data_IF_636618532038
#
_entry.id   IF_636618532038
#
_cell.length_a   1.000
_cell.length_b   1.000
_cell.length_c   1.000
_cell.angle_alpha   90.00
_cell.angle_beta   90.00
_cell.angle_gamma   90.00
#
_symmetry.space_group_name_H-M   'P 1'
#
loop_
_entity.id
_entity.type
_entity.pdbx_description
1 polymer ?
#
# COMPACT_ATOMS: atom_id res chain seq x y z
N UNK A 1 6.64 15.20 -30.85
CA UNK A 1 8.06 15.71 -29.86
C UNK A 1 7.37 16.56 -28.84
N UNK A 2 7.27 16.31 -27.91
CA UNK A 2 6.69 17.30 -26.69
C UNK A 2 8.36 18.29 -26.64
N UNK A 3 7.65 19.79 -26.74
CA UNK A 3 8.44 20.95 -27.19
C UNK A 3 8.95 21.55 -25.63
N UNK A 4 8.13 20.71 -24.69
CA UNK A 4 8.06 21.28 -23.49
C UNK A 4 9.57 21.29 -22.67
N UNK A 5 10.07 22.28 -21.94
CA UNK A 5 11.69 22.08 -21.24
C UNK A 5 10.87 21.79 -19.85
N UNK A 6 11.93 20.55 -19.74
CA UNK A 6 11.94 19.13 -18.62
C UNK A 6 11.69 19.87 -17.49
N UNK A 7 11.97 21.40 -17.49
CA UNK A 7 11.71 22.63 -15.75
C UNK A 7 10.62 22.95 -15.92
N UNK A 8 9.93 23.33 -17.06
CA UNK A 8 8.42 23.77 -17.04
C UNK A 8 7.55 22.92 -17.08
N UNK A 9 7.74 21.36 -17.11
CA UNK A 9 7.13 20.60 -16.90
C UNK A 9 6.80 19.88 -15.75
N UNK A 10 7.77 19.82 -14.86
CA UNK A 10 8.29 20.01 -13.66
C UNK A 10 7.68 20.47 -13.41
N UNK A 11 7.30 22.18 -12.89
CA UNK A 11 6.63 23.02 -12.72
C UNK A 11 5.17 22.86 -12.88
N UNK A 12 4.29 22.78 -13.89
CA UNK A 12 3.60 22.33 -13.91
C UNK A 12 2.55 21.41 -13.26
N UNK A 13 3.72 20.67 -13.63
CA UNK A 13 2.92 18.77 -12.80
C UNK A 13 3.17 19.15 -11.25
N UNK A 14 4.30 19.34 -11.04
CA UNK A 14 4.48 20.02 -8.75
C UNK A 14 2.74 20.82 -9.04
N UNK A 15 2.68 21.81 -9.47
CA UNK A 15 1.40 22.82 -9.33
C UNK A 15 0.27 22.20 -9.43
N UNK A 16 -0.05 21.04 -10.37
CA UNK A 16 -1.10 20.16 -10.51
C UNK A 16 -1.10 19.47 -9.39
N UNK A 17 0.37 18.33 -8.89
CA UNK A 17 -0.02 17.54 -7.84
C UNK A 17 -0.48 18.59 -6.55
N UNK A 18 0.11 19.46 -6.54
CA UNK A 18 -0.49 20.49 -5.02
C UNK A 18 -1.78 20.76 -4.94
N UNK A 19 -2.09 21.14 -6.02
CA UNK A 19 -3.46 21.64 -5.95
C UNK A 19 -4.05 20.12 -5.76
N UNK A 20 -4.06 19.19 -5.67
CA UNK A 20 -4.88 18.19 -4.68
C UNK A 20 -4.47 17.94 -3.39
N UNK A 21 -2.66 18.07 -3.21
CA UNK A 21 -2.61 18.73 -1.63
C UNK A 21 -3.19 19.90 -0.57
N UNK A 22 -3.36 20.73 -1.63
CA UNK A 22 -4.07 22.26 -0.54
C UNK A 22 -5.73 21.94 -0.75
N UNK A 23 -6.31 20.87 -1.47
CA UNK A 23 -7.50 20.07 -1.02
C UNK A 23 -7.51 19.40 0.37
N UNK A 24 -6.43 18.75 0.69
CA UNK A 24 -6.18 17.41 1.89
C UNK A 24 -6.37 18.58 2.57
N UNK A 25 -7.75 18.42 3.18
CA UNK A 25 -8.22 19.68 4.14
C UNK A 25 -7.92 18.64 5.91
N UNK A 26 -6.82 17.85 5.91
CA UNK A 26 -6.66 16.67 7.18
C UNK A 26 -6.15 17.27 8.26
N UNK A 27 -6.39 17.75 9.05
CA UNK A 27 -5.69 17.76 10.54
C UNK A 27 -4.21 17.41 10.48
N UNK A 28 -2.75 18.26 10.61
CA UNK A 28 -1.40 17.82 10.52
C UNK A 28 -1.58 16.79 11.55
N UNK A 29 -2.66 16.51 13.05
CA UNK A 29 -2.34 15.97 13.51
C UNK A 29 -3.23 14.72 13.72
N UNK A 30 -4.03 14.16 12.02
CA UNK A 30 -4.57 12.88 11.57
C UNK A 30 -3.96 12.29 10.89
N UNK A 31 -3.31 10.78 10.83
CA UNK A 31 -2.70 9.82 10.50
C UNK A 31 -3.37 9.88 8.81
N UNK A 32 -1.86 9.98 7.92
CA UNK A 32 -3.32 10.02 6.06
C UNK A 32 -2.79 8.32 5.66
N UNK A 33 -3.79 7.79 5.30
CA UNK A 33 -4.01 6.45 4.90
C UNK A 33 -3.38 6.21 3.92
N UNK A 34 -2.47 5.25 3.26
CA UNK A 34 -1.86 4.74 2.68
C UNK A 34 -1.57 3.07 2.05
N UNK A 35 -3.27 3.23 1.35
CA UNK A 35 -2.96 1.85 0.96
C UNK A 35 -2.34 1.17 0.00
N UNK A 36 -1.71 0.26 0.35
CA UNK A 36 -0.37 -0.49 -1.34
C UNK A 36 -1.23 -1.92 -1.20
N UNK A 37 -1.15 -2.07 -2.46
CA UNK A 37 -2.35 -3.01 -3.41
C UNK A 37 -2.00 -3.33 -4.81
N UNK A 38 -2.05 -4.84 -4.75
CA UNK A 38 -1.67 -5.87 -6.08
C UNK A 38 -2.74 -5.92 -7.24
N UNK A 39 -2.79 -5.32 -8.19
CA UNK A 39 -3.56 -4.72 -9.29
C UNK A 39 -3.41 -6.03 -10.50
N UNK A 40 -4.27 -6.85 -11.23
CA UNK A 40 -3.69 -7.27 -12.40
C UNK A 40 -4.56 -6.91 -13.62
N UNK A 41 -4.31 -5.38 -14.26
CA UNK A 41 -4.58 -5.32 -15.60
C UNK A 41 -5.15 -6.02 -16.67
N UNK A 42 -6.03 -6.58 -16.53
CA UNK A 42 -6.40 -7.87 -17.10
C UNK A 42 -6.90 -7.16 -18.55
N UNK A 43 -6.39 -8.13 -19.63
CA UNK A 43 -6.51 -8.13 -21.39
C UNK A 43 -5.19 -7.23 -21.59
N UNK A 44 -4.05 -6.43 -20.72
CA UNK A 44 -3.16 -6.24 -20.92
C UNK A 44 -2.41 -6.59 -21.66
N UNK A 45 -2.11 -8.05 -21.81
CA UNK A 45 -1.12 -8.82 -22.56
C UNK A 45 -1.34 -8.94 -24.29
N UNK A 46 -0.02 -8.94 -24.73
CA UNK A 46 0.04 -8.96 -26.16
C UNK A 46 -0.58 -9.70 -26.86
N UNK A 47 -0.47 -9.64 -28.23
CA UNK A 47 -1.24 -11.10 -29.02
C UNK A 47 -0.62 -12.43 -29.21
N UNK A 48 0.80 -12.05 -28.82
CA UNK A 48 1.19 -13.39 -28.60
C UNK A 48 1.42 -14.02 -27.17
N UNK A 49 1.48 -13.08 -25.71
CA UNK A 49 1.31 -13.12 -24.95
C UNK A 49 0.03 -12.83 -23.76
N UNK A 50 -0.83 -13.67 -24.49
CA UNK A 50 -2.41 -13.30 -23.63
C UNK A 50 -2.61 -14.04 -22.58
N UNK A 51 -1.31 -14.73 -22.12
CA UNK A 51 -1.20 -15.39 -20.25
C UNK A 51 -0.18 -14.74 -19.68
N UNK A 52 0.23 -13.36 -19.97
CA UNK A 52 1.05 -12.45 -19.20
C UNK A 52 0.04 -11.29 -19.05
N UNK A 53 -0.48 -10.92 -18.19
CA UNK A 53 -1.24 -9.69 -17.86
C UNK A 53 -0.47 -8.94 -17.29
N UNK A 54 -0.20 -7.74 -17.15
CA UNK A 54 0.40 -6.99 -16.38
C UNK A 54 -0.14 -6.63 -15.14
N UNK A 55 0.75 -6.84 -14.31
CA UNK A 55 0.34 -6.72 -12.92
C UNK A 55 1.46 -5.56 -11.93
N UNK A 56 0.46 -4.59 -11.32
CA UNK A 56 1.03 -3.47 -10.98
C UNK A 56 0.79 -3.52 -9.22
N UNK A 57 1.76 -2.97 -8.49
CA UNK A 57 1.53 -2.81 -6.92
C UNK A 57 1.49 -0.98 -7.24
N UNK A 58 0.62 -0.93 -6.40
CA UNK A 58 0.21 1.05 -6.04
C UNK A 58 0.12 1.25 -4.80
N UNK A 59 0.36 2.57 -4.80
CA UNK A 59 0.31 3.10 -3.30
C UNK A 59 -0.62 4.36 -3.57
N UNK A 60 -1.64 4.29 -2.89
CA UNK A 60 -3.23 5.11 -2.95
C UNK A 60 -2.92 6.49 -2.18
N UNK A 61 -3.19 7.82 -2.14
CA UNK A 61 -3.59 8.46 -1.20
C UNK A 61 -5.12 8.56 -1.21
N UNK A 62 -5.73 7.94 -0.34
CA UNK A 62 -7.11 8.05 -0.09
C UNK A 62 -7.97 9.60 -0.17
N UNK A 63 -7.17 9.98 0.25
CA UNK A 63 -7.69 11.58 0.74
C UNK A 63 -7.98 11.70 -0.91
N UNK A 64 -6.84 12.22 -1.57
CA UNK A 64 -6.51 13.07 -2.79
C UNK A 64 -7.08 12.45 -3.78
N UNK A 65 -7.04 11.04 -3.96
CA UNK A 65 -7.70 10.19 -5.22
C UNK A 65 -6.38 9.82 -5.83
N UNK A 66 -5.38 10.15 -5.48
CA UNK A 66 -4.48 9.76 -6.65
C UNK A 66 -3.57 8.17 -5.93
N UNK A 67 -2.43 7.91 -7.22
CA UNK A 67 -1.74 7.14 -6.78
C UNK A 67 -0.65 7.89 -6.57
N UNK A 68 0.58 7.74 -5.11
CA UNK A 68 1.74 7.91 -4.79
C UNK A 68 2.75 7.05 -5.55
N UNK A 69 2.65 6.03 -6.08
CA UNK A 69 3.77 5.34 -6.74
C UNK A 69 3.07 3.90 -7.17
N UNK A 70 3.64 3.57 -8.02
CA UNK A 70 3.38 2.40 -9.10
C UNK A 70 5.17 1.28 -9.36
N UNK A 71 5.10 0.35 -9.16
CA UNK A 71 5.84 -0.75 -9.56
C UNK A 71 5.26 -1.99 -10.58
N UNK A 72 4.86 -1.70 -11.81
CA UNK A 72 4.95 -3.45 -12.25
C UNK A 72 6.00 -4.75 -12.19
N UNK A 73 5.21 -5.50 -11.59
CA UNK A 73 5.68 -6.82 -11.30
C UNK A 73 6.08 -7.77 -12.28
N UNK A 74 6.86 -8.41 -12.84
CA UNK A 74 7.39 -9.24 -13.92
C UNK A 74 6.74 -10.98 -13.40
N UNK A 75 6.25 -11.66 -14.28
CA UNK A 75 5.79 -12.78 -14.06
C UNK A 75 6.79 -13.83 -13.28
N UNK A 76 7.68 -13.37 -12.46
CA UNK A 76 8.91 -14.13 -11.99
C UNK A 76 9.13 -13.01 -10.21
N UNK A 77 8.34 -12.06 -10.17
CA UNK A 77 8.50 -11.53 -9.28
C UNK A 77 6.98 -11.46 -8.78
N UNK A 78 6.68 -10.99 -7.68
CA UNK A 78 5.75 -11.84 -6.40
C UNK A 78 5.67 -10.21 -5.75
N UNK A 79 4.52 -9.74 -5.29
CA UNK A 79 4.37 -8.41 -4.72
C UNK A 79 4.88 -7.84 -3.60
N UNK A 80 5.51 -8.83 -2.79
CA UNK A 80 6.59 -9.20 -1.42
C UNK A 80 7.60 -8.64 -1.87
N UNK A 81 8.26 -8.62 -3.27
CA UNK A 81 9.46 -7.73 -3.22
C UNK A 81 9.00 -6.47 -4.64
N UNK A 82 7.73 -5.94 -4.52
CA UNK A 82 7.81 -4.95 -5.38
C UNK A 82 7.36 -4.00 -4.01
N UNK A 83 6.74 -4.34 -3.04
CA UNK A 83 6.39 -3.37 -2.04
C UNK A 83 7.64 -2.61 -1.51
N UNK A 84 8.55 -2.98 -0.73
CA UNK A 84 9.67 -2.80 -0.64
C UNK A 84 10.32 -1.79 -1.50
N UNK A 85 10.35 -1.77 -2.44
CA UNK A 85 10.76 -1.00 -3.86
C UNK A 85 9.54 0.35 -4.00
N UNK A 86 8.49 -0.17 -3.76
CA UNK A 86 7.76 1.23 -3.31
C UNK A 86 7.94 1.64 -2.05
N UNK A 87 7.84 1.25 -1.23
CA UNK A 87 8.00 1.92 0.28
C UNK A 87 8.99 2.97 0.43
N UNK A 88 10.21 2.66 -0.50
CA UNK A 88 11.51 3.43 -0.62
C UNK A 88 11.66 4.74 -1.62
N UNK A 89 10.45 4.68 -1.74
CA UNK A 89 10.07 5.98 -2.43
C UNK A 89 9.68 7.21 -2.47
N UNK A 90 8.68 6.85 -1.34
CA UNK A 90 7.54 7.27 -0.67
C UNK A 90 7.81 7.89 0.87
N UNK A 91 7.77 9.09 1.11
CA UNK A 91 8.24 9.79 2.36
C UNK A 91 6.77 9.25 3.40
N UNK A 92 7.42 8.26 4.16
CA UNK A 92 5.70 7.86 5.05
C UNK A 92 5.89 8.22 6.58
N UNK A 93 6.46 9.48 7.02
CA UNK A 93 6.72 10.36 8.16
C UNK A 93 5.27 10.78 8.55
N UNK A 94 4.25 10.57 9.77
CA UNK A 94 3.11 10.28 9.59
C UNK A 94 1.95 9.29 8.93
N UNK A 95 2.54 8.72 7.88
CA UNK A 95 1.15 7.63 7.40
C UNK A 95 1.21 6.59 8.03
N UNK A 96 -0.24 5.79 7.87
CA UNK A 96 -0.46 4.82 8.18
C UNK A 96 -0.46 4.20 6.66
N UNK A 97 0.25 2.95 6.51
CA UNK A 97 0.30 2.03 5.79
C UNK A 97 -0.10 0.82 5.67
N UNK A 98 -1.68 0.86 4.51
CA UNK A 98 -2.43 -0.73 4.79
C UNK A 98 -1.91 -1.44 3.49
N UNK A 99 -1.89 -2.77 4.10
CA UNK A 99 -1.32 -3.89 2.87
C UNK A 99 -2.41 -5.00 3.32
N UNK A 100 -2.23 -5.71 2.09
CA UNK A 100 -3.74 -7.23 2.19
C UNK A 100 -2.46 -7.80 2.88
N UNK A 101 -2.73 -9.27 2.41
CA UNK A 101 -2.43 -10.32 3.72
C UNK A 101 -1.06 -11.13 2.68
N UNK A 102 -1.05 -11.12 1.81
CA UNK A 102 0.48 -11.71 0.90
C UNK A 102 1.53 -10.53 1.66
N UNK A 103 1.28 -9.50 1.48
CA UNK A 103 2.17 -8.44 1.78
C UNK A 103 2.27 -7.79 3.49
N UNK A 104 1.99 -8.88 4.36
CA UNK A 104 2.02 -9.40 5.82
C UNK A 104 3.12 -10.05 6.31
N UNK A 105 4.53 -9.08 5.92
CA UNK A 105 6.02 -9.58 5.93
C UNK A 105 6.53 -8.70 7.03
N UNK A 106 7.37 -9.13 7.77
CA UNK A 106 7.95 -8.61 9.01
C UNK A 106 8.88 -7.57 8.28
N UNK A 107 9.52 -7.81 7.34
CA UNK A 107 10.50 -6.85 7.14
C UNK A 107 9.90 -5.64 6.10
N UNK A 108 8.87 -5.87 5.78
CA UNK A 108 7.89 -4.87 5.32
C UNK A 108 7.16 -4.08 6.21
N UNK A 109 6.90 -4.51 7.22
CA UNK A 109 6.48 -3.99 8.74
C UNK A 109 7.61 -2.90 9.17
N UNK A 110 8.73 -3.93 9.06
CA UNK A 110 9.89 -2.83 9.82
C UNK A 110 10.56 -1.65 8.90
N UNK A 111 10.49 -2.14 7.63
CA UNK A 111 10.70 -0.92 6.66
C UNK A 111 9.84 0.45 6.42
N UNK A 112 8.46 0.35 6.49
CA UNK A 112 7.49 1.06 7.21
C UNK A 112 7.68 2.02 8.17
N UNK A 113 7.91 1.31 9.58
CA UNK A 113 8.56 1.82 10.70
C UNK A 113 9.79 2.63 10.75
N UNK A 114 10.93 2.37 9.77
CA UNK A 114 12.03 2.97 9.72
C UNK A 114 11.80 3.93 8.93
N UNK A 115 10.85 4.45 8.03
CA UNK A 115 10.47 5.24 7.23
C UNK A 115 9.26 6.38 7.64
N UNK A 116 9.24 6.41 9.29
CA UNK A 116 8.26 7.42 10.36
C UNK A 116 6.86 7.41 10.13
N UNK A 117 6.45 6.13 9.19
CA UNK A 117 5.21 5.21 9.33
C UNK A 117 4.55 4.08 10.30
N UNK A 118 3.39 4.65 10.32
CA UNK A 118 2.99 3.26 11.26
C UNK A 118 1.61 2.07 10.08
N UNK A 119 1.86 0.74 10.42
CA UNK A 119 1.24 -0.07 9.24
C UNK A 119 -0.24 -0.92 10.13
N UNK A 120 -0.87 -1.14 9.18
CA UNK A 120 -2.11 -2.01 9.29
C UNK A 120 -1.66 -2.76 7.92
N UNK A 121 -1.52 -4.31 8.75
CA UNK A 121 -1.44 -5.36 7.77
C UNK A 121 -2.52 -6.44 8.04
N UNK A 122 -3.14 -6.69 7.10
CA UNK A 122 -3.71 -7.99 7.47
C UNK A 122 -3.02 -9.29 7.63
N UNK A 123 -3.86 -9.99 8.08
CA UNK A 123 -3.33 -11.42 8.87
C UNK A 123 -4.23 -12.72 8.09
N UNK A 124 -3.25 -13.70 7.32
CA UNK A 124 -4.07 -15.01 7.37
C UNK A 124 -3.33 -15.75 7.08
N UNK A 125 -3.62 -17.30 6.35
CA UNK A 125 -2.75 -18.68 6.43
C UNK A 125 -1.04 -18.43 5.47
N UNK A 126 -1.16 -17.22 5.32
CA UNK A 126 0.29 -17.00 4.38
C UNK A 126 1.14 -16.52 6.01
N UNK A 127 0.84 -16.70 7.25
CA UNK A 127 1.48 -16.75 8.21
C UNK A 127 0.64 -18.00 9.32
N UNK A 128 0.85 -19.16 9.17
CA UNK A 128 -0.52 -20.27 9.54
C UNK A 128 -0.20 -19.97 10.92
N UNK A 129 1.07 -20.56 11.87
CA UNK A 129 1.34 -20.35 12.87
C UNK A 129 0.78 -18.67 14.14
N UNK A 130 0.91 -17.70 13.24
CA UNK A 130 0.80 -16.10 13.84
C UNK A 130 -0.98 -16.42 13.64
N UNK A 131 -1.59 -16.68 12.43
CA UNK A 131 -2.99 -17.16 12.60
C UNK A 131 -3.71 -17.62 13.38
N UNK A 132 -2.80 -18.65 13.50
CA UNK A 132 -3.86 -19.78 14.82
C UNK A 132 -3.87 -18.89 16.05
N UNK A 133 -2.27 -18.87 16.85
CA UNK A 133 -2.24 -18.23 17.99
C UNK A 133 -3.03 -16.78 18.44
N UNK A 134 -3.42 -16.00 17.39
CA UNK A 134 -4.26 -14.77 17.27
C UNK A 134 -5.64 -15.63 17.61
N UNK A 135 -5.49 -16.61 16.41
CA UNK A 135 -7.64 -17.27 16.79
C UNK A 135 -7.43 -17.47 17.89
N UNK A 136 -7.07 -18.33 18.42
CA UNK A 136 -6.72 -19.31 19.96
C UNK A 136 -6.91 -18.09 20.67
N UNK A 137 -5.89 -17.12 20.78
CA UNK A 137 -6.12 -16.17 21.97
C UNK A 137 -7.72 -15.32 22.12
N UNK A 138 -7.82 -14.78 20.71
CA UNK A 138 -9.27 -14.16 20.63
C UNK A 138 -10.76 -15.29 20.99
N UNK A 139 -10.71 -16.14 20.61
CA UNK A 139 -11.39 -17.71 21.23
C UNK A 139 -11.26 -17.92 22.94
N UNK A 140 -10.54 -17.97 23.11
CA UNK A 140 -9.86 -18.10 24.23
C UNK A 140 -10.73 -16.41 25.69
N UNK A 141 -10.34 -15.65 25.43
CA UNK A 141 -10.50 -14.05 25.29
C UNK A 141 -12.46 -14.22 25.69
N UNK A 142 -13.05 -14.60 24.30
CA UNK A 142 -14.81 -14.55 23.88
C UNK A 142 -15.13 -15.36 25.10
N UNK A 143 -14.66 -16.74 24.97
CA UNK A 143 -14.96 -18.14 26.38
C UNK A 143 -15.01 -17.48 27.41
N UNK A 144 -13.91 -16.42 28.42
CA UNK A 144 -13.67 -15.65 29.02
C UNK A 144 -14.68 -14.86 29.43
N UNK A 145 -15.27 -13.74 28.19
CA UNK A 145 -16.48 -12.85 28.70
C UNK A 145 -15.75 -11.24 28.09
N UNK A 146 -14.37 -11.58 28.39
CA UNK A 146 -13.82 -10.34 28.11
C UNK A 146 -14.52 -8.90 27.03
N UNK A 147 -14.98 -9.84 26.35
CA UNK A 147 -16.11 -8.65 25.10
C UNK A 147 -17.00 -8.83 24.99
N UNK A 148 -17.86 -8.89 26.52
CA UNK A 148 -19.24 -9.04 26.64
C UNK A 148 -19.69 -7.64 26.34
N UNK A 149 -18.62 -6.49 26.91
CA UNK A 149 -19.56 -5.04 26.30
C UNK A 149 -19.30 -4.64 25.11
N UNK A 150 -18.72 -5.31 24.12
CA UNK A 150 -18.81 -4.63 22.71
C UNK A 150 -19.05 -5.37 22.08
N UNK A 151 -20.22 -6.20 22.56
CA UNK A 151 -21.25 -7.26 21.72
C UNK A 151 -22.60 -6.77 20.96
#
# INVERSE_FOLDING_TARGET
MSLIKPVEFQKAFLEWVTSFAAADSSNPAEPRLVPVDGKTARGSGNAKDRDNPLHIVSAWATECGISLGQVAVDEKSNEITAIPQLLRRLELTGAIVSIDAMGCQKQIARQIVNGGGDYLLALKDNQPTLSRDVRDFFEQRHEQGDFQEYG
#
